data_IF_773730498457
#
_entry.id   IF_773730498457
#
_cell.length_a   1.000
_cell.length_b   1.000
_cell.length_c   1.000
_cell.angle_alpha   90.00
_cell.angle_beta   90.00
_cell.angle_gamma   90.00
#
_symmetry.space_group_name_H-M   'P 1'
#
loop_
_entity.id
_entity.type
_entity.pdbx_description
1 polymer ?
#
# COMPACT_ATOMS: atom_id res chain seq x y z
N UNK A 1 -90.21 -23.34 -19.64
CA UNK A 1 -90.09 -23.71 -18.27
C UNK A 1 -88.70 -23.05 -17.16
N UNK A 2 -88.77 -22.95 -16.29
CA UNK A 2 -87.89 -21.87 -15.83
C UNK A 2 -86.23 -22.64 -15.26
N UNK A 3 -84.89 -21.63 -15.45
CA UNK A 3 -84.02 -21.29 -14.71
C UNK A 3 -83.23 -22.75 -14.07
N UNK A 4 -81.95 -22.13 -13.95
CA UNK A 4 -81.10 -21.35 -13.49
C UNK A 4 -79.12 -21.39 -14.01
N UNK A 5 -78.73 -20.48 -13.68
CA UNK A 5 -77.31 -20.89 -12.98
C UNK A 5 -76.19 -21.47 -14.09
N UNK A 6 -75.17 -20.69 -14.38
CA UNK A 6 -74.25 -19.35 -13.74
C UNK A 6 -73.12 -18.97 -14.28
N UNK A 7 -72.98 -17.68 -14.73
CA UNK A 7 -71.98 -16.64 -15.16
C UNK A 7 -70.55 -16.55 -13.50
N UNK A 8 -69.76 -18.08 -14.75
CA UNK A 8 -68.31 -17.67 -13.68
C UNK A 8 -67.41 -16.57 -14.77
N UNK A 9 -67.85 -15.51 -13.98
CA UNK A 9 -66.38 -14.54 -13.39
C UNK A 9 -64.90 -14.76 -14.60
N UNK A 10 -65.37 -13.73 -15.04
CA UNK A 10 -64.10 -12.56 -15.98
C UNK A 10 -62.35 -12.80 -14.83
N UNK A 11 -61.70 -13.20 -14.92
CA UNK A 11 -60.43 -12.32 -14.20
C UNK A 11 -59.15 -12.48 -14.66
N UNK A 12 -59.18 -11.58 -15.67
CA UNK A 12 -58.39 -10.67 -16.21
C UNK A 12 -57.03 -10.74 -14.87
N UNK A 13 -55.77 -11.25 -15.01
CA UNK A 13 -54.38 -10.62 -14.89
C UNK A 13 -53.54 -11.49 -15.85
N UNK A 14 -53.34 -10.65 -16.40
CA UNK A 14 -51.71 -10.51 -17.51
C UNK A 14 -50.92 -9.44 -16.29
N UNK A 15 -49.59 -10.05 -16.22
CA UNK A 15 -49.17 -9.15 -15.36
C UNK A 15 -48.23 -10.35 -13.92
N UNK A 16 -47.36 -11.17 -13.77
CA UNK A 16 -46.66 -11.68 -12.66
C UNK A 16 -45.50 -11.65 -13.00
N UNK A 17 -44.76 -10.74 -12.99
CA UNK A 17 -43.06 -10.90 -12.46
C UNK A 17 -42.21 -11.16 -13.59
N UNK A 18 -42.29 -10.27 -15.04
CA UNK A 18 -40.99 -10.27 -15.15
C UNK A 18 -40.30 -8.79 -14.49
N UNK A 19 -39.61 -9.55 -13.17
CA UNK A 19 -38.67 -8.73 -12.63
C UNK A 19 -37.65 -9.13 -11.53
N UNK A 20 -37.40 -10.40 -12.09
CA UNK A 20 -36.22 -11.04 -10.49
C UNK A 20 -35.09 -11.73 -11.36
N UNK A 21 -34.61 -10.71 -12.65
CA UNK A 21 -33.09 -10.77 -13.65
C UNK A 21 -32.20 -9.53 -12.91
N UNK A 22 -32.38 -9.11 -11.67
CA UNK A 22 -31.55 -7.73 -11.50
C UNK A 22 -31.52 -7.78 -10.30
N UNK A 23 -30.47 -8.72 -9.41
CA UNK A 23 -30.10 -8.71 -8.02
C UNK A 23 -28.89 -9.97 -8.28
N UNK A 24 -27.37 -9.23 -8.37
CA UNK A 24 -26.64 -9.51 -7.41
C UNK A 24 -25.53 -8.84 -8.51
N UNK A 25 -24.62 -8.25 -9.10
CA UNK A 25 -23.24 -8.26 -8.67
C UNK A 25 -23.49 -7.93 -7.77
N UNK A 26 -23.06 -9.21 -7.16
CA UNK A 26 -22.27 -9.08 -5.76
C UNK A 26 -21.00 -8.42 -6.19
N UNK A 27 -20.18 -7.09 -5.98
CA UNK A 27 -19.21 -6.95 -5.89
C UNK A 27 -18.45 -8.18 -4.75
N UNK A 28 -17.68 -8.75 -5.53
CA UNK A 28 -16.78 -9.15 -4.15
C UNK A 28 -15.73 -8.21 -3.46
N UNK A 29 -16.61 -7.14 -2.81
CA UNK A 29 -15.50 -6.62 -1.35
C UNK A 29 -14.73 -8.01 -0.94
N UNK A 30 -13.40 -8.16 -1.12
CA UNK A 30 -12.60 -9.42 -0.33
C UNK A 30 -13.07 -8.98 0.78
N UNK A 31 -14.09 -10.07 1.32
CA UNK A 31 -14.19 -9.86 3.15
C UNK A 31 -12.87 -9.69 3.70
N UNK A 32 -13.08 -8.44 4.41
CA UNK A 32 -11.58 -8.20 5.38
C UNK A 32 -11.46 -10.05 6.52
N UNK A 33 -9.87 -10.53 5.93
CA UNK A 33 -9.77 -11.09 6.82
C UNK A 33 -8.93 -11.04 8.18
N UNK A 34 -9.73 -10.66 9.06
CA UNK A 34 -9.60 -10.51 10.86
C UNK A 34 -8.30 -11.50 11.43
N UNK A 35 -8.94 -12.75 10.96
CA UNK A 35 -7.95 -13.65 11.75
C UNK A 35 -6.47 -14.07 10.98
N UNK A 36 -6.45 -13.75 9.67
CA UNK A 36 -5.06 -13.38 8.77
C UNK A 36 -4.64 -12.04 9.27
N UNK A 37 -5.21 -10.76 9.49
CA UNK A 37 -4.67 -9.94 10.33
C UNK A 37 -4.14 -9.68 11.86
N UNK A 38 -5.02 -11.05 12.57
CA UNK A 38 -3.98 -11.27 13.69
C UNK A 38 -3.08 -12.10 13.62
N UNK A 39 -3.00 -12.83 12.67
CA UNK A 39 -1.64 -13.67 12.80
C UNK A 39 -0.66 -12.98 12.31
N UNK A 40 -0.74 -12.39 11.15
CA UNK A 40 0.70 -11.46 10.99
C UNK A 40 0.67 -10.33 11.76
N UNK A 41 -0.21 -9.57 12.72
CA UNK A 41 -0.45 -9.23 13.59
C UNK A 41 0.96 -9.82 14.97
N UNK A 42 0.36 -11.13 15.47
CA UNK A 42 1.17 -11.48 16.14
C UNK A 42 2.72 -12.06 15.82
N UNK A 43 2.87 -12.37 14.69
CA UNK A 43 4.03 -12.81 13.93
C UNK A 43 4.92 -11.14 13.64
N UNK A 44 3.73 -10.02 13.39
CA UNK A 44 5.03 -9.05 13.21
C UNK A 44 5.63 -8.42 14.77
N UNK A 45 4.88 -8.82 15.84
CA UNK A 45 4.99 -8.23 16.95
C UNK A 45 6.68 -9.31 17.66
N UNK A 46 6.48 -10.29 17.28
CA UNK A 46 7.22 -11.64 17.63
C UNK A 46 8.63 -10.78 16.84
N UNK A 47 8.96 -10.72 15.39
CA UNK A 47 10.04 -10.31 14.90
C UNK A 47 10.54 -9.49 15.18
N UNK A 48 9.73 -8.76 15.66
CA UNK A 48 9.97 -6.93 16.05
C UNK A 48 10.82 -7.27 17.62
N UNK A 49 10.07 -7.87 18.50
CA UNK A 49 10.70 -7.88 19.39
C UNK A 49 12.28 -8.65 19.56
N UNK A 50 12.33 -9.78 18.65
CA UNK A 50 13.55 -10.69 18.42
C UNK A 50 14.80 -9.30 17.55
N UNK A 51 14.44 -8.12 17.11
CA UNK A 51 15.06 -7.17 16.55
C UNK A 51 15.62 -6.51 17.47
N UNK A 52 14.58 -5.83 18.48
CA UNK A 52 15.21 -5.49 19.63
C UNK A 52 15.90 -5.53 20.35
N UNK A 53 15.93 -7.07 20.70
CA UNK A 53 16.97 -8.04 21.08
C UNK A 53 18.67 -7.79 20.66
N UNK A 54 18.33 -6.88 19.46
CA UNK A 54 19.61 -7.14 18.67
C UNK A 54 20.30 -5.47 19.40
N UNK A 55 21.30 -4.70 19.36
CA UNK A 55 21.62 -3.51 19.46
C UNK A 55 21.38 -3.01 18.05
N UNK A 56 20.96 -1.33 18.35
CA UNK A 56 20.58 -0.69 17.24
C UNK A 56 21.69 -1.21 15.54
N UNK A 57 22.85 -1.00 16.66
CA UNK A 57 24.27 -0.97 15.56
C UNK A 57 24.46 -2.33 14.73
N UNK A 58 23.94 -3.67 15.32
CA UNK A 58 23.73 -4.48 14.59
C UNK A 58 22.24 -4.81 13.58
N UNK A 59 21.46 -4.32 13.77
CA UNK A 59 20.64 -4.29 13.31
C UNK A 59 20.72 -4.04 11.37
N UNK A 60 20.43 -4.92 10.58
CA UNK A 60 20.47 -5.02 9.48
C UNK A 60 18.97 -4.73 8.29
N UNK A 61 19.25 -4.02 7.41
CA UNK A 61 18.22 -3.30 6.53
C UNK A 61 16.97 -4.28 5.95
N UNK A 62 17.24 -5.86 5.95
CA UNK A 62 16.70 -6.98 5.61
C UNK A 62 15.69 -7.36 6.74
N UNK A 63 16.21 -7.24 7.99
CA UNK A 63 15.11 -7.52 9.20
C UNK A 63 14.25 -6.65 9.78
N UNK A 64 14.87 -5.24 9.16
CA UNK A 64 13.95 -4.13 9.51
C UNK A 64 12.78 -4.26 8.49
N UNK A 65 12.79 -4.65 7.09
CA UNK A 65 12.06 -4.39 6.27
C UNK A 65 11.41 -5.84 6.14
N UNK A 66 11.53 -7.35 7.11
CA UNK A 66 10.65 -8.38 7.47
C UNK A 66 9.82 -7.87 8.51
N UNK A 67 10.08 -7.08 9.64
CA UNK A 67 9.30 -6.30 10.52
C UNK A 67 8.15 -5.38 9.75
N UNK A 68 8.06 -4.54 8.99
CA UNK A 68 7.99 -3.54 8.63
C UNK A 68 6.44 -4.39 7.39
N UNK A 69 7.10 -5.30 6.81
CA UNK A 69 6.28 -6.17 5.76
C UNK A 69 5.31 -6.99 6.58
N UNK A 70 5.83 -7.46 7.74
CA UNK A 70 4.52 -8.35 8.65
C UNK A 70 3.28 -7.36 9.12
N UNK A 71 3.95 -6.01 9.60
CA UNK A 71 2.92 -5.14 10.05
C UNK A 71 2.21 -4.83 8.87
N UNK A 72 2.74 -4.30 8.06
CA UNK A 72 2.05 -3.53 6.29
C UNK A 72 0.85 -4.86 6.11
N UNK A 73 1.17 -6.44 5.85
CA UNK A 73 -0.40 -6.92 6.06
C UNK A 73 -1.23 -7.20 7.08
N UNK A 74 -1.24 -6.46 8.48
CA UNK A 74 -1.81 -6.50 8.90
C UNK A 74 -3.13 -5.36 8.93
N UNK A 75 -2.47 -4.03 7.81
CA UNK A 75 -3.79 -3.47 7.20
C UNK A 75 -4.07 -4.19 5.52
N UNK A 76 -3.68 -4.86 4.81
CA UNK A 76 -3.78 -5.17 3.80
C UNK A 76 -4.87 -6.01 4.46
N UNK A 77 -4.95 -7.04 5.54
CA UNK A 77 -5.48 -8.10 5.86
C UNK A 77 -7.08 -7.35 6.39
N UNK A 78 -6.94 -6.74 7.60
CA UNK A 78 -8.18 -5.69 7.64
C UNK A 78 -7.75 -4.45 8.51
N UNK A 79 -7.93 -3.80 8.01
CA UNK A 79 -7.33 -2.05 8.12
C UNK A 79 -8.53 -1.80 9.34
N UNK A 80 -9.03 -2.56 9.83
CA UNK A 80 -10.34 -2.25 10.87
C UNK A 80 -9.97 -3.02 12.33
N UNK A 81 -9.05 -3.80 11.86
CA UNK A 81 -8.47 -4.70 13.09
C UNK A 81 -7.93 -3.90 14.34
N UNK A 82 -7.96 -4.18 15.69
CA UNK A 82 -7.89 -3.17 16.67
C UNK A 82 -6.49 -2.89 16.61
N UNK A 83 -4.93 -3.93 16.01
CA UNK A 83 -3.97 -3.73 15.86
C UNK A 83 -3.20 -2.79 14.97
N UNK A 84 -3.97 -2.70 14.21
CA UNK A 84 -3.85 -1.48 12.63
C UNK A 84 -3.44 -0.89 12.98
N UNK A 85 -3.80 -0.04 14.13
CA UNK A 85 -2.90 1.47 13.90
C UNK A 85 -1.65 1.26 14.92
N UNK A 86 -1.36 0.34 15.59
CA UNK A 86 -0.05 -0.18 16.19
C UNK A 86 0.73 -0.59 15.26
N UNK A 87 0.17 -1.22 14.27
CA UNK A 87 1.10 -2.21 13.05
C UNK A 87 1.03 -0.56 12.15
N UNK A 88 1.10 0.59 12.14
CA UNK A 88 1.18 1.75 11.26
C UNK A 88 2.24 2.49 12.00
N UNK A 89 2.05 2.76 13.48
CA UNK A 89 2.98 3.57 14.06
C UNK A 89 4.04 2.62 14.41
N UNK A 90 4.23 1.43 14.56
CA UNK A 90 5.73 0.82 14.71
C UNK A 90 6.01 0.92 13.13
N UNK A 91 5.45 0.55 12.18
CA UNK A 91 5.50 0.65 11.13
C UNK A 91 6.80 2.16 10.55
N UNK A 92 6.33 3.45 11.42
CA UNK A 92 6.58 4.39 11.25
C UNK A 92 8.09 4.70 11.84
N UNK A 93 7.79 4.15 13.14
CA UNK A 93 9.08 3.60 14.25
C UNK A 93 10.68 2.89 13.12
N UNK A 94 9.86 2.27 12.94
CA UNK A 94 11.10 1.22 12.64
C UNK A 94 11.70 2.26 11.16
N UNK A 95 10.74 3.02 10.09
CA UNK A 95 11.68 3.42 9.11
C UNK A 95 12.11 4.96 9.78
N UNK A 96 11.86 5.26 10.84
CA UNK A 96 12.64 6.92 10.97
C UNK A 96 14.13 5.75 12.03
N UNK A 97 14.11 4.82 12.59
CA UNK A 97 15.24 4.37 12.97
C UNK A 97 16.16 4.12 11.94
N UNK A 98 15.57 3.23 10.89
CA UNK A 98 16.14 2.87 9.20
C UNK A 98 16.87 4.62 8.84
N UNK A 99 15.90 5.79 9.16
CA UNK A 99 16.69 6.96 8.60
C UNK A 99 17.83 7.10 9.02
N UNK A 100 17.76 7.48 10.74
CA UNK A 100 18.75 7.89 11.68
C UNK A 100 19.81 6.79 10.98
N UNK A 101 20.02 5.73 10.94
CA UNK A 101 21.02 4.60 11.08
C UNK A 101 21.55 4.71 9.45
N UNK A 102 20.75 4.47 8.79
CA UNK A 102 21.43 4.20 7.73
C UNK A 102 21.49 5.95 6.77
N UNK A 103 21.41 7.09 7.06
CA UNK A 103 21.56 8.03 6.55
C UNK A 103 20.66 8.25 4.79
N UNK A 104 19.75 7.30 4.86
CA UNK A 104 19.22 7.54 3.73
C UNK A 104 17.46 8.58 3.95
N UNK A 105 17.77 9.27 3.27
CA UNK A 105 15.85 10.47 3.23
C UNK A 105 15.18 9.78 2.82
N UNK A 106 15.07 8.67 1.93
CA UNK A 106 14.18 7.49 1.48
C UNK A 106 13.32 7.07 2.74
N UNK A 107 13.91 6.76 4.13
CA UNK A 107 13.35 5.87 5.00
C UNK A 107 12.78 7.18 5.61
N UNK A 108 13.50 8.23 5.88
CA UNK A 108 12.88 9.57 6.64
C UNK A 108 11.48 10.04 5.77
N UNK A 109 11.13 10.25 4.82
CA UNK A 109 10.23 10.37 4.17
C UNK A 109 9.48 9.23 4.51
N UNK A 110 9.49 7.87 4.22
CA UNK A 110 8.52 6.84 4.94
C UNK A 110 8.35 6.43 6.10
N UNK A 111 8.63 7.49 7.33
CA UNK A 111 8.76 7.47 8.37
C UNK A 111 7.24 8.55 8.89
N UNK A 112 7.83 9.87 8.22
CA UNK A 112 7.05 10.71 7.84
C UNK A 112 5.40 10.43 7.47
N UNK A 113 5.90 10.39 6.46
CA UNK A 113 4.21 9.24 5.66
C UNK A 113 3.73 8.49 7.05
N UNK A 114 3.73 7.69 7.34
CA UNK A 114 3.52 6.77 8.22
C UNK A 114 3.10 7.08 9.36
N UNK A 115 3.58 8.31 10.19
CA UNK A 115 3.34 8.75 11.11
C UNK A 115 1.74 9.98 10.89
N UNK A 116 1.91 10.29 9.65
CA UNK A 116 0.89 11.36 9.18
C UNK A 116 -0.70 10.41 8.90
N UNK A 117 -0.19 9.52 8.16
CA UNK A 117 -1.01 7.97 8.11
C UNK A 117 -1.70 8.03 9.34
N UNK A 118 -1.14 7.18 10.34
CA UNK A 118 -2.07 6.65 11.82
C UNK A 118 -2.79 7.76 12.24
N UNK A 119 -2.05 9.19 12.07
CA UNK A 119 -2.51 10.20 12.46
C UNK A 119 -3.78 10.04 12.16
N UNK A 120 -4.09 10.74 10.80
CA UNK A 120 -5.25 10.77 10.09
C UNK A 120 -5.60 9.84 10.20
N UNK A 121 -5.85 8.36 9.50
CA UNK A 121 -6.78 7.64 9.49
C UNK A 121 -7.49 7.27 10.49
N UNK A 122 -6.38 6.66 11.54
CA UNK A 122 -7.22 6.23 12.92
C UNK A 122 -7.01 7.19 13.84
N UNK A 123 -8.33 8.51 13.34
CA UNK A 123 -7.80 9.27 15.03
C UNK A 123 -8.48 9.24 16.02
N UNK A 124 -8.75 8.35 16.78
CA UNK A 124 -9.03 7.20 18.17
C UNK A 124 -8.02 6.60 18.38
N UNK A 125 -6.60 6.48 18.23
CA UNK A 125 -5.85 6.03 18.53
C UNK A 125 -4.62 6.72 19.27
N UNK A 126 -4.44 5.86 20.12
CA UNK A 126 -3.46 6.25 21.28
C UNK A 126 -2.14 6.92 20.72
N UNK A 127 -1.96 6.75 19.95
CA UNK A 127 -0.56 6.92 19.61
C UNK A 127 -1.16 8.26 18.33
N UNK A 128 -1.64 9.31 17.89
CA UNK A 128 -2.22 10.24 17.25
C UNK A 128 -1.50 11.27 18.31
N UNK A 129 -1.41 11.73 18.93
CA UNK A 129 -0.07 13.02 19.44
C UNK A 129 1.14 12.68 18.59
N UNK A 130 1.29 11.17 19.20
CA UNK A 130 2.57 11.14 19.52
C UNK A 130 3.52 10.62 17.99
N UNK A 131 2.93 10.51 17.31
CA UNK A 131 2.96 10.60 15.65
C UNK A 131 2.78 11.61 14.82
N UNK A 132 1.59 12.32 15.37
CA UNK A 132 1.95 13.97 14.88
C UNK A 132 2.95 14.51 14.99
N UNK A 133 3.39 14.47 16.44
CA UNK A 133 4.35 15.29 16.58
C UNK A 133 6.18 14.91 15.78
N UNK A 134 6.00 13.60 16.00
CA UNK A 134 6.87 12.63 15.05
C UNK A 134 7.30 13.12 13.52
N UNK A 135 5.78 13.15 13.21
CA UNK A 135 5.91 13.77 11.82
C UNK A 135 6.44 15.11 11.25
N UNK A 136 6.23 16.01 12.30
CA UNK A 136 6.38 17.04 12.45
C UNK A 136 7.87 17.94 12.55
N UNK A 137 8.37 16.72 13.46
CA UNK A 137 9.65 16.92 13.91
C UNK A 137 10.90 16.14 12.89
N UNK A 138 10.43 15.20 11.61
CA UNK A 138 11.02 14.60 10.80
C UNK A 138 10.46 15.73 9.15
N UNK A 139 9.65 16.43 9.38
CA UNK A 139 9.35 17.61 8.25
C UNK A 139 10.25 18.71 8.44
N UNK A 140 10.47 19.12 9.92
CA UNK A 140 11.29 20.12 10.02
C UNK A 140 12.11 19.73 10.68
N UNK A 141 13.19 19.08 10.74
CA UNK A 141 14.46 18.56 11.30
C UNK A 141 15.73 20.47 11.75
N UNK A 142 15.12 19.80 13.15
CA UNK A 142 16.10 21.34 14.03
C UNK A 142 16.88 21.39 13.11
N UNK A 143 17.25 22.81 12.74
CA UNK A 143 18.05 23.42 12.13
C UNK A 143 19.51 22.92 12.80
N UNK A 144 20.49 21.97 12.32
CA UNK A 144 21.36 20.92 12.99
C UNK A 144 22.13 22.02 13.71
N UNK A 145 22.43 21.59 15.08
CA UNK A 145 23.56 22.55 15.77
C UNK A 145 24.78 21.79 15.00
N UNK A 146 25.65 23.22 14.62
CA UNK A 146 26.80 22.66 13.69
C UNK A 146 27.41 22.97 15.29
N UNK A 147 27.70 21.53 15.43
CA UNK A 147 29.24 21.21 16.36
C UNK A 147 30.44 21.71 15.57
N UNK A 148 30.74 23.18 15.60
CA UNK A 148 31.50 23.72 14.72
C UNK A 148 33.32 22.51 15.40
N UNK A 149 34.05 21.46 15.00
CA UNK A 149 34.79 21.00 15.12
C UNK A 149 35.61 21.64 14.20
N UNK A 150 36.37 22.82 14.41
CA UNK A 150 37.66 23.38 13.55
C UNK A 150 38.34 22.49 13.51
N UNK A 151 38.80 21.65 12.53
CA UNK A 151 40.34 21.38 11.71
C UNK A 151 41.00 21.84 10.59
N UNK A 152 41.49 22.39 10.14
CA UNK A 152 41.87 23.10 8.69
C UNK A 152 41.86 22.24 7.78
N UNK A 153 41.90 23.46 6.82
CA UNK A 153 42.34 23.51 5.38
C UNK A 153 43.54 23.88 5.23
N UNK A 154 44.19 23.38 4.26
CA UNK A 154 44.04 23.43 2.64
C UNK A 154 44.37 22.67 1.42
N UNK A 155 43.27 22.73 0.50
CA UNK A 155 43.96 22.07 -0.90
C UNK A 155 44.26 20.61 -1.54
N UNK A 156 43.64 20.17 -2.36
CA UNK A 156 43.92 19.97 -3.60
C UNK A 156 42.39 19.87 -4.60
N UNK A 157 42.35 21.08 -5.67
CA UNK A 157 41.46 21.08 -6.51
C UNK A 157 42.02 19.87 -7.60
N UNK A 158 41.11 19.51 -8.26
CA UNK A 158 40.66 18.99 -9.65
C UNK A 158 39.45 18.75 -10.23
N UNK A 159 38.75 20.11 -10.73
CA UNK A 159 38.27 20.30 -12.26
C UNK A 159 37.93 18.99 -12.87
N UNK A 160 36.81 19.11 -13.07
CA UNK A 160 35.12 19.73 -13.93
C UNK A 160 35.50 18.59 -15.35
N UNK A 161 34.05 18.20 -15.81
CA UNK A 161 32.64 18.27 -15.66
C UNK A 161 31.38 17.29 -15.88
N UNK A 162 30.18 17.28 -16.52
CA UNK A 162 28.82 16.79 -15.80
C UNK A 162 28.52 15.83 -16.99
N UNK A 163 28.32 14.30 -16.65
CA UNK A 163 27.50 13.35 -17.30
C UNK A 163 26.49 13.15 -17.08
N UNK A 164 24.97 13.42 -17.36
CA UNK A 164 23.65 12.85 -17.81
C UNK A 164 22.93 11.89 -16.89
N UNK A 165 22.45 12.09 -15.85
CA UNK A 165 21.47 11.53 -15.70
C UNK A 165 19.84 11.94 -16.88
N UNK A 166 19.89 10.64 -17.65
CA UNK A 166 18.64 10.45 -18.14
C UNK A 166 17.43 10.29 -17.40
N UNK A 167 16.83 11.58 -17.41
CA UNK A 167 14.93 11.91 -17.13
C UNK A 167 14.52 11.00 -18.58
N UNK A 168 14.16 9.99 -18.75
CA UNK A 168 12.74 9.60 -19.79
C UNK A 168 11.24 9.83 -18.98
N UNK A 169 10.69 11.38 -18.97
CA UNK A 169 9.26 11.88 -18.53
C UNK A 169 8.86 11.66 -20.25
N UNK A 170 7.27 10.81 -19.72
CA UNK A 170 6.61 10.56 -21.40
C UNK A 170 5.46 10.83 -20.46
N UNK A 171 4.65 12.00 -20.97
CA UNK A 171 3.52 12.04 -20.64
C UNK A 171 2.91 13.56 -22.05
N UNK A 172 1.72 13.47 -22.28
CA UNK A 172 1.28 12.74 -22.89
C UNK A 172 0.88 13.10 -24.62
N UNK A 173 0.70 11.41 -25.62
CA UNK A 173 0.18 11.84 -26.81
C UNK A 173 -1.30 11.04 -26.95
N UNK A 174 -2.15 12.39 -27.47
CA UNK A 174 -3.44 12.28 -28.00
C UNK A 174 -3.25 11.75 -29.53
N UNK A 175 -4.24 10.83 -29.62
CA UNK A 175 -4.85 10.50 -30.65
C UNK A 175 -5.50 9.05 -30.81
N UNK A 176 -6.44 8.69 -31.45
CA UNK A 176 -7.80 8.49 -31.57
C UNK A 176 -8.20 6.78 -31.56
N UNK A 177 -8.88 6.48 -30.73
CA UNK A 177 -9.88 5.33 -30.73
C UNK A 177 -10.12 4.30 -32.38
N UNK A 178 -9.27 3.13 -32.07
CA UNK A 178 -9.26 2.70 -33.11
C UNK A 178 -9.75 1.37 -31.79
N UNK A 179 -11.36 0.72 -33.20
CA UNK A 179 -12.06 0.00 -31.96
C UNK A 179 -11.19 -1.46 -32.26
N UNK A 180 -11.42 -1.98 -30.55
CA UNK A 180 -10.63 -3.03 -30.31
C UNK A 180 -11.15 -3.92 -30.30
N UNK A 181 -10.69 -5.23 -31.03
CA UNK A 181 -11.61 -6.66 -31.03
C UNK A 181 -12.16 -7.26 -29.29
N UNK A 182 -13.52 -8.18 -29.83
CA UNK A 182 -13.98 -8.10 -28.48
C UNK A 182 -13.68 -9.41 -28.13
N UNK A 183 -12.99 -8.88 -26.75
CA UNK A 183 -12.31 -9.99 -25.96
C UNK A 183 -11.19 -9.88 -25.10
N UNK A 184 -9.55 -8.88 -25.25
CA UNK A 184 -8.80 -8.38 -25.28
C UNK A 184 -9.16 -6.99 -24.44
N UNK A 185 -8.05 -7.08 -23.28
CA UNK A 185 -8.19 -5.98 -22.08
C UNK A 185 -7.01 -5.30 -23.19
N UNK A 186 -7.04 -3.60 -23.17
CA UNK A 186 -5.54 -2.48 -23.32
C UNK A 186 -5.23 -2.13 -22.22
N UNK A 187 -3.56 -2.63 -21.81
CA UNK A 187 -3.01 -2.35 -21.52
C UNK A 187 -2.50 -0.71 -21.86
N UNK A 188 -3.18 0.53 -20.44
CA UNK A 188 -2.46 1.59 -21.02
C UNK A 188 -1.18 2.02 -20.42
N UNK A 189 -0.95 1.57 -19.22
CA UNK A 189 0.67 2.05 -18.71
C UNK A 189 1.08 0.92 -17.61
N UNK A 190 2.27 1.02 -17.48
CA UNK A 190 2.90 0.20 -16.51
C UNK A 190 3.89 1.43 -15.95
N UNK A 191 3.72 0.49 -14.06
CA UNK A 191 4.79 1.51 -13.74
C UNK A 191 5.36 0.39 -12.74
N UNK A 192 6.60 0.76 -12.11
CA UNK A 192 7.38 -0.10 -11.56
C UNK A 192 8.40 0.83 -10.72
N UNK A 193 8.60 0.09 -9.37
CA UNK A 193 9.43 0.50 -8.16
C UNK A 193 10.42 -0.42 -7.61
N UNK A 194 11.98 -0.49 -7.49
CA UNK A 194 12.27 -1.39 -7.41
C UNK A 194 13.12 -0.71 -6.06
N UNK A 195 13.34 -1.72 -4.90
CA UNK A 195 14.18 -1.63 -3.92
C UNK A 195 14.82 -2.63 -3.83
N UNK A 196 15.82 -2.44 -2.12
CA UNK A 196 16.45 -3.41 -2.11
C UNK A 196 15.80 -4.80 -1.70
N UNK A 197 14.71 -4.93 -1.44
CA UNK A 197 13.81 -6.08 -1.07
C UNK A 197 12.30 -6.66 -1.65
N UNK A 198 11.43 -5.39 -2.61
CA UNK A 198 11.15 -5.62 -3.59
C UNK A 198 11.11 -4.97 -4.97
N UNK A 199 10.46 -5.71 -5.62
CA UNK A 199 10.23 -5.19 -6.73
C UNK A 199 8.26 -4.91 -7.07
N UNK A 200 7.82 -3.10 -6.85
CA UNK A 200 6.49 -3.45 -7.56
C UNK A 200 6.13 -3.05 -8.65
N UNK A 201 5.29 -3.57 -8.99
CA UNK A 201 5.09 -3.31 -10.36
C UNK A 201 3.12 -2.89 -10.31
N UNK A 202 2.75 -2.24 -11.20
CA UNK A 202 1.47 -1.39 -11.22
C UNK A 202 0.93 -1.46 -12.64
N UNK A 203 0.20 -2.09 -12.86
CA UNK A 203 -0.35 -2.40 -14.23
C UNK A 203 -2.17 -1.72 -14.12
N UNK A 204 -1.94 -0.48 -15.17
CA UNK A 204 -3.38 0.08 -15.65
C UNK A 204 -3.75 -0.74 -16.95
N UNK A 205 -5.38 -1.07 -16.95
CA UNK A 205 -5.98 -1.76 -17.60
C UNK A 205 -7.55 -0.74 -17.79
N UNK A 206 -8.09 -0.64 -18.92
CA UNK A 206 -9.07 -0.28 -19.64
C UNK A 206 -10.22 -0.92 -19.14
N UNK A 207 -10.13 -2.21 -18.65
CA UNK A 207 -11.36 -3.02 -17.87
C UNK A 207 -10.76 -4.31 -16.91
N UNK A 208 -11.62 -4.76 -16.18
CA UNK A 208 -10.93 -5.79 -15.30
C UNK A 208 -10.86 -7.29 -16.09
N UNK A 209 -9.66 -7.57 -15.37
CA UNK A 209 -8.75 -8.88 -15.85
C UNK A 209 -8.42 -10.16 -14.76
N UNK A 210 -9.14 -11.29 -15.00
CA UNK A 210 -8.63 -12.30 -14.23
C UNK A 210 -6.81 -12.46 -14.63
N UNK A 211 -6.49 -12.33 -12.70
CA UNK A 211 -5.27 -12.30 -12.48
C UNK A 211 -4.69 -13.76 -12.31
N UNK A 212 -3.70 -13.80 -12.89
CA UNK A 212 -3.13 -15.72 -12.56
C UNK A 212 -1.89 -15.16 -11.29
N UNK A 213 -1.71 -15.85 -10.36
CA UNK A 213 -0.56 -15.92 -9.98
C UNK A 213 0.46 -16.80 -10.10
N UNK A 214 1.49 -16.84 -10.94
CA UNK A 214 2.28 -18.50 -10.86
C UNK A 214 3.92 -17.68 -10.36
N UNK A 215 4.24 -18.75 -9.39
CA UNK A 215 6.02 -18.70 -9.50
C UNK A 215 6.52 -19.47 -10.12
N UNK A 216 7.72 -19.02 -10.51
CA UNK A 216 8.45 -19.45 -11.13
C UNK A 216 9.48 -20.35 -10.23
N UNK A 217 9.60 -21.63 -10.72
CA UNK A 217 10.53 -22.97 -9.84
C UNK A 217 11.90 -23.27 -10.57
N UNK A 218 12.53 -22.37 -12.03
CA UNK A 218 13.49 -23.01 -12.70
C UNK A 218 13.95 -21.78 -13.82
N UNK A 219 14.72 -20.82 -13.82
CA UNK A 219 15.51 -20.73 -12.05
C UNK A 219 14.50 -20.51 -11.36
N UNK A 220 14.38 -20.91 -9.58
CA UNK A 220 14.20 -20.25 -8.79
C UNK A 220 13.88 -18.73 -8.71
N UNK A 221 13.15 -17.91 -8.37
CA UNK A 221 13.43 -16.38 -8.17
C UNK A 221 13.13 -16.35 -6.75
N UNK A 222 14.36 -15.68 -6.48
CA UNK A 222 13.29 -15.66 -4.46
C UNK A 222 12.90 -14.15 -4.46
#
# INVERSE_FOLDING_TARGET
>A
MYNALGYRLMSLRVFAAGLLALGGLLSVVSARDRDSARDYFQKARQEHELLLKQPETSRTISQYNKVIFLYRRVIDEDPAFGGADDSLFFTAQLYDEMGRRFNRQQYVSRAEYYYRFVAREYPATRHRADAQKRALELKNPPAAKEEKVELASPQSVSTVPPGAVSQVSETPADKPAVADPPGLATLSSIRYWSNEDYTRVVIQLDREVEVLKEVLSNPARL
#
